data_IF_633183053673
#
_entry.id   IF_633183053673
#
_cell.length_a   1.000
_cell.length_b   1.000
_cell.length_c   1.000
_cell.angle_alpha   90.00
_cell.angle_beta   90.00
_cell.angle_gamma   90.00
#
_symmetry.space_group_name_H-M   'P 1'
#
loop_
_entity.id
_entity.type
_entity.pdbx_description
1 polymer ?
#
# COMPACT_ATOMS: atom_id res chain seq x y z
N UNK A 1 -55.37 52.06 5.64
CA UNK A 1 -55.46 50.31 6.11
C UNK A 1 -54.02 49.97 5.33
N UNK A 2 -53.56 49.15 6.37
CA UNK A 2 -52.49 48.10 6.62
C UNK A 2 -51.15 48.39 5.69
N UNK A 3 -50.35 48.87 6.65
CA UNK A 3 -48.59 48.93 5.97
C UNK A 3 -48.25 47.26 6.35
N UNK A 4 -47.07 47.28 5.87
CA UNK A 4 -45.62 46.07 6.51
C UNK A 4 -46.16 44.66 5.43
N UNK A 5 -45.25 44.06 5.00
CA UNK A 5 -43.57 44.23 5.64
C UNK A 5 -42.88 43.04 4.20
N UNK A 6 -41.68 43.54 3.94
CA UNK A 6 -40.72 42.54 3.82
C UNK A 6 -40.64 41.18 3.41
N UNK A 7 -39.80 40.89 2.60
CA UNK A 7 -38.42 39.90 2.29
C UNK A 7 -37.59 39.78 1.41
N UNK A 8 -36.37 40.29 1.70
CA UNK A 8 -35.43 39.77 0.81
C UNK A 8 -35.54 38.70 0.77
N UNK A 9 -35.57 37.84 -0.70
CA UNK A 9 -34.26 36.47 -0.38
C UNK A 9 -34.22 36.19 -1.89
N UNK A 10 -32.91 36.50 -2.80
CA UNK A 10 -32.90 35.29 -3.83
C UNK A 10 -31.51 35.84 -3.30
N UNK A 11 -31.00 34.50 -2.39
CA UNK A 11 -29.59 34.48 -2.06
C UNK A 11 -28.62 34.00 -3.37
N UNK A 12 -27.46 34.81 -3.47
CA UNK A 12 -26.83 33.88 -4.54
C UNK A 12 -26.42 32.61 -4.08
N UNK A 13 -26.27 31.71 -4.79
CA UNK A 13 -25.32 30.23 -5.22
C UNK A 13 -24.91 29.58 -3.79
N UNK A 14 -25.56 28.46 -3.33
CA UNK A 14 -24.70 27.77 -2.27
C UNK A 14 -23.31 27.45 -3.13
N UNK A 15 -22.57 28.05 -3.02
CA UNK A 15 -20.79 27.42 -2.91
C UNK A 15 -21.03 26.10 -2.06
N UNK A 16 -21.48 24.63 -2.33
CA UNK A 16 -22.12 23.73 -0.99
C UNK A 16 -21.57 22.59 -1.55
N UNK A 17 -21.02 22.54 -2.87
CA UNK A 17 -20.53 20.77 -3.75
C UNK A 17 -18.69 21.26 -3.18
N UNK A 18 -18.49 21.50 -2.52
CA UNK A 18 -16.74 21.29 -1.91
C UNK A 18 -16.93 20.66 -0.48
N UNK A 19 -17.39 19.72 -0.61
CA UNK A 19 -17.25 18.61 0.99
C UNK A 19 -18.06 17.73 0.50
N UNK A 20 -17.54 16.19 0.17
CA UNK A 20 -17.91 14.98 0.74
C UNK A 20 -17.27 14.70 -0.83
N UNK A 21 -15.99 13.55 -0.25
CA UNK A 21 -16.02 12.60 0.89
C UNK A 21 -14.10 12.66 0.48
N UNK A 22 -13.29 13.07 1.65
CA UNK A 22 -11.89 12.49 1.08
C UNK A 22 -10.98 12.39 2.43
N UNK A 23 -11.38 11.74 3.60
CA UNK A 23 -10.74 11.94 4.62
C UNK A 23 -10.76 10.13 5.21
N UNK A 24 -11.02 9.74 5.18
CA UNK A 24 -11.15 8.32 5.63
C UNK A 24 -10.19 7.31 5.34
N UNK A 25 -8.84 7.84 4.45
CA UNK A 25 -8.31 7.09 3.91
C UNK A 25 -6.59 6.75 4.82
N UNK A 26 -6.94 8.11 5.78
CA UNK A 26 -5.57 7.87 6.70
C UNK A 26 -5.16 7.40 7.99
N UNK A 27 -6.21 6.52 8.95
CA UNK A 27 -6.31 5.46 9.54
C UNK A 27 -5.83 4.24 9.17
N UNK A 28 -4.49 3.64 9.56
CA UNK A 28 -4.28 2.66 9.68
C UNK A 28 -3.14 2.24 10.15
N UNK A 29 -3.79 0.49 11.10
CA UNK A 29 -3.16 0.14 12.19
C UNK A 29 -2.20 -0.81 11.63
N UNK A 30 -0.66 -0.81 12.38
CA UNK A 30 0.37 -1.69 12.17
C UNK A 30 0.44 -3.18 12.63
N UNK A 31 0.27 -4.14 12.28
CA UNK A 31 1.00 -5.25 12.71
C UNK A 31 2.38 -5.19 12.36
N UNK A 32 2.94 -5.61 13.59
CA UNK A 32 4.75 -6.07 13.30
C UNK A 32 4.86 -7.38 14.14
N UNK A 33 6.17 -8.13 13.08
CA UNK A 33 7.07 -8.74 14.02
C UNK A 33 8.51 -8.11 13.79
N UNK A 34 9.44 -8.64 15.27
CA UNK A 34 10.35 -8.17 15.51
C UNK A 34 11.24 -8.92 15.70
N UNK A 35 12.40 -8.80 15.48
CA UNK A 35 13.71 -9.75 15.28
C UNK A 35 13.24 -11.19 15.24
N UNK A 36 12.55 -11.45 14.17
CA UNK A 36 12.58 -12.85 13.98
C UNK A 36 13.56 -13.45 13.04
N UNK A 37 14.23 -14.76 13.41
CA UNK A 37 14.94 -14.80 13.52
C UNK A 37 15.38 -16.13 12.83
N UNK A 38 15.85 -16.28 11.43
CA UNK A 38 15.63 -17.46 10.52
C UNK A 38 17.40 -17.47 10.20
N UNK A 39 17.73 -18.67 9.11
CA UNK A 39 18.39 -19.60 8.81
C UNK A 39 18.41 -19.61 7.29
N UNK A 40 19.25 -19.05 6.24
CA UNK A 40 18.98 -19.13 5.42
C UNK A 40 20.62 -18.76 3.96
N UNK A 41 21.07 -20.12 3.49
CA UNK A 41 21.83 -19.92 2.43
C UNK A 41 21.51 -18.25 1.47
N UNK A 42 22.41 -17.83 1.54
CA UNK A 42 22.19 -15.99 1.05
C UNK A 42 23.33 -15.34 0.85
N UNK A 43 24.18 -15.41 -0.41
CA UNK A 43 25.52 -14.80 -0.61
C UNK A 43 25.56 -14.42 -2.49
N UNK A 44 26.39 -13.89 -2.88
CA UNK A 44 27.12 -13.83 -4.18
C UNK A 44 28.60 -14.66 -3.74
N UNK A 45 29.21 -14.90 -2.95
CA UNK A 45 30.27 -15.18 -2.92
C UNK A 45 30.68 -16.84 -2.75
N UNK A 46 31.30 -17.83 -3.51
CA UNK A 46 31.28 -19.19 -3.11
C UNK A 46 31.36 -19.87 -2.18
N UNK A 47 31.93 -19.12 -0.50
CA UNK A 47 32.10 -19.46 0.84
C UNK A 47 30.80 -19.02 1.11
N UNK A 48 29.84 -18.32 0.77
CA UNK A 48 28.33 -18.02 1.28
C UNK A 48 27.30 -18.88 0.95
N UNK A 49 27.54 -19.91 -0.33
CA UNK A 49 26.43 -20.92 -0.66
C UNK A 49 26.74 -22.19 -0.47
N UNK A 50 27.42 -22.70 1.00
CA UNK A 50 27.92 -23.51 1.57
C UNK A 50 27.42 -24.25 3.13
N UNK A 51 26.92 -22.85 3.55
CA UNK A 51 26.71 -22.85 5.17
C UNK A 51 25.48 -21.88 5.12
N UNK A 52 24.28 -22.27 5.81
CA UNK A 52 23.61 -21.86 6.37
C UNK A 52 24.05 -20.27 7.08
N UNK A 53 23.54 -19.46 7.03
CA UNK A 53 23.68 -17.95 7.71
C UNK A 53 21.89 -17.46 8.42
N UNK A 54 22.63 -16.81 9.57
CA UNK A 54 21.79 -16.30 10.79
C UNK A 54 21.21 -15.12 9.97
N UNK A 55 19.85 -14.76 9.95
CA UNK A 55 19.35 -13.48 8.93
C UNK A 55 18.33 -12.90 10.45
N UNK A 56 18.00 -11.72 10.53
CA UNK A 56 16.96 -11.20 11.47
C UNK A 56 16.03 -10.69 10.57
N UNK A 57 15.00 -10.08 10.65
CA UNK A 57 13.66 -9.88 9.88
C UNK A 57 12.94 -8.92 10.69
N UNK A 58 12.86 -7.97 10.61
CA UNK A 58 11.51 -6.99 10.90
C UNK A 58 10.62 -7.20 10.22
N UNK A 59 9.14 -7.09 10.35
CA UNK A 59 8.20 -6.69 9.54
C UNK A 59 6.97 -5.68 10.06
N UNK A 60 6.85 -4.94 9.10
CA UNK A 60 5.30 -4.05 9.79
C UNK A 60 4.95 -3.72 8.69
N UNK A 61 3.29 -4.22 8.50
CA UNK A 61 2.30 -4.33 7.78
C UNK A 61 1.39 -3.07 8.46
N UNK A 62 1.08 -2.47 7.29
CA UNK A 62 -0.01 -1.56 7.60
C UNK A 62 -1.29 -2.08 7.09
N UNK A 63 -2.33 -2.05 7.70
CA UNK A 63 -3.96 -2.53 7.40
C UNK A 63 -4.52 -1.45 7.23
N UNK A 64 -5.65 -0.84 6.47
CA UNK A 64 -6.51 -0.10 6.36
C UNK A 64 -7.45 -0.58 8.15
N UNK A 65 -7.48 0.38 8.98
CA UNK A 65 -8.24 0.49 9.94
C UNK A 65 -9.52 0.19 9.82
N UNK A 66 -9.51 -1.40 9.94
CA UNK A 66 -11.00 -1.98 9.71
C UNK A 66 -12.22 -1.19 11.20
N UNK A 67 -13.15 -1.60 11.11
CA UNK A 67 -13.83 -1.25 12.64
C UNK A 67 -13.16 -2.60 13.58
N UNK A 68 -12.30 -2.61 14.13
CA UNK A 68 -11.68 -3.89 14.50
C UNK A 68 -11.34 -3.38 16.22
N UNK A 69 -11.48 -2.19 16.75
CA UNK A 69 -11.59 -1.87 17.96
C UNK A 69 -13.08 -2.17 18.44
N UNK A 70 -13.68 -2.99 17.54
CA UNK A 70 -14.98 -3.29 18.08
C UNK A 70 -15.50 -4.69 18.16
N UNK A 71 -14.75 -5.71 17.05
CA UNK A 71 -14.50 -6.97 17.10
C UNK A 71 -14.61 -8.47 17.30
N UNK A 72 -12.94 -8.11 18.10
CA UNK A 72 -12.48 -9.27 18.56
C UNK A 72 -12.08 -10.25 18.08
N UNK A 73 -12.12 -10.37 16.62
CA UNK A 73 -11.90 -11.19 15.66
C UNK A 73 -10.76 -11.25 14.48
N UNK A 74 -10.08 -12.66 14.81
CA UNK A 74 -9.22 -12.52 14.41
C UNK A 74 -9.37 -12.86 12.70
N UNK A 75 -10.31 -12.98 12.40
CA UNK A 75 -10.55 -13.22 10.95
C UNK A 75 -10.31 -11.22 10.27
N UNK A 76 -10.50 -10.24 10.59
CA UNK A 76 -10.08 -9.07 10.06
C UNK A 76 -8.49 -8.64 10.46
N UNK A 77 -7.59 -9.58 11.73
CA UNK A 77 -6.34 -9.23 11.79
C UNK A 77 -5.18 -9.90 10.63
N UNK A 78 -3.94 -9.23 10.83
CA UNK A 78 -2.69 -10.07 9.58
C UNK A 78 -3.08 -11.35 11.02
N UNK A 79 -3.42 -12.38 10.38
CA UNK A 79 -2.66 -13.73 10.92
C UNK A 79 -1.16 -13.96 11.03
N UNK A 80 -0.38 -13.31 12.01
CA UNK A 80 1.03 -13.36 12.14
C UNK A 80 1.93 -14.15 12.42
N UNK A 81 1.14 -15.82 11.94
CA UNK A 81 1.31 -17.19 12.48
C UNK A 81 1.59 -17.91 10.95
N UNK A 82 0.66 -17.23 10.21
CA UNK A 82 0.91 -17.31 8.97
C UNK A 82 1.86 -16.76 7.71
N UNK A 83 2.14 -15.60 8.68
CA UNK A 83 3.59 -14.35 8.22
C UNK A 83 4.38 -15.16 8.54
N UNK A 84 4.46 -15.37 9.80
CA UNK A 84 5.69 -16.37 9.93
C UNK A 84 5.87 -17.76 9.06
N UNK A 85 5.38 -18.12 9.11
CA UNK A 85 5.00 -19.93 8.62
C UNK A 85 5.95 -19.44 6.62
N UNK A 86 5.48 -18.31 6.41
CA UNK A 86 5.38 -17.80 4.89
C UNK A 86 7.24 -17.61 4.87
N UNK A 87 7.66 -16.95 5.91
CA UNK A 87 8.73 -16.55 5.77
C UNK A 87 9.51 -18.11 5.81
N UNK A 88 9.41 -18.99 6.60
CA UNK A 88 10.16 -19.93 7.08
C UNK A 88 10.55 -20.80 5.59
N UNK A 89 8.99 -20.78 5.24
CA UNK A 89 9.21 -21.36 4.32
C UNK A 89 10.03 -21.10 2.74
N UNK A 90 9.86 -19.53 3.02
CA UNK A 90 11.05 -18.90 1.78
C UNK A 90 12.20 -19.24 1.99
N UNK A 91 12.93 -19.11 3.04
CA UNK A 91 13.94 -19.02 3.88
C UNK A 91 14.29 -20.63 3.46
N UNK A 92 13.47 -21.78 3.98
CA UNK A 92 14.20 -23.15 3.43
C UNK A 92 14.23 -22.86 1.87
N UNK A 93 13.74 -22.53 0.93
CA UNK A 93 14.19 -22.42 -0.46
C UNK A 93 15.46 -22.31 -1.19
N UNK A 94 15.79 -21.53 -0.25
CA UNK A 94 17.78 -21.02 -0.49
C UNK A 94 17.87 -20.59 -2.12
N UNK A 95 16.46 -20.10 -2.44
CA UNK A 95 16.94 -19.78 -3.76
C UNK A 95 16.94 -18.22 -4.28
N UNK A 96 17.41 -17.30 -3.45
CA UNK A 96 17.75 -15.95 -3.09
C UNK A 96 19.42 -16.05 -3.01
N UNK A 97 19.75 -14.70 -3.91
CA UNK A 97 21.13 -14.62 -3.49
C UNK A 97 21.83 -13.91 -3.01
N UNK A 98 20.17 -12.91 -3.27
CA UNK A 98 20.17 -10.99 -2.44
C UNK A 98 19.33 -11.00 -1.78
N UNK A 99 19.42 -10.11 -0.73
CA UNK A 99 18.98 -9.59 0.06
C UNK A 99 17.45 -9.02 -0.15
N UNK A 100 17.58 -8.03 -1.19
CA UNK A 100 16.66 -6.95 -1.95
C UNK A 100 15.60 -8.36 -2.42
N UNK A 101 16.40 -9.55 -3.05
CA UNK A 101 15.13 -10.28 -3.72
C UNK A 101 14.28 -11.75 -3.15
N UNK A 102 14.78 -11.23 -1.69
CA UNK A 102 14.23 -12.25 -0.69
C UNK A 102 13.27 -11.20 0.34
N UNK A 103 13.65 -9.48 0.29
CA UNK A 103 12.59 -9.07 0.80
C UNK A 103 11.49 -8.29 -0.10
N UNK A 104 11.91 -8.49 -1.52
CA UNK A 104 10.69 -8.30 -2.62
C UNK A 104 9.85 -9.68 -2.84
N UNK A 105 10.28 -10.86 -2.35
CA UNK A 105 9.17 -11.74 -2.45
C UNK A 105 8.36 -11.95 -1.00
N UNK A 106 9.22 -11.80 -0.44
CA UNK A 106 8.43 -11.67 1.22
C UNK A 106 7.35 -10.15 0.95
N UNK A 107 7.47 -9.23 0.26
CA UNK A 107 6.35 -8.58 0.38
C UNK A 107 4.82 -8.85 -0.62
N UNK A 108 6.03 -9.15 -1.89
CA UNK A 108 4.88 -9.89 -2.60
C UNK A 108 3.91 -10.98 -2.39
N UNK A 109 4.08 -11.54 -1.77
CA UNK A 109 3.71 -12.70 -0.89
C UNK A 109 2.49 -12.08 0.39
N UNK A 110 3.31 -11.68 1.04
CA UNK A 110 2.22 -10.89 1.78
C UNK A 110 1.08 -9.96 1.10
N UNK A 111 1.10 -9.04 0.27
CA UNK A 111 0.38 -8.15 -0.77
C UNK A 111 -0.71 -9.07 -0.60
N UNK A 112 -0.24 -10.46 -1.70
CA UNK A 112 -1.35 -11.40 -2.21
C UNK A 112 -2.22 -12.00 -0.86
N UNK A 113 -1.50 -12.13 -0.01
CA UNK A 113 -2.35 -12.96 1.44
C UNK A 113 -3.23 -11.91 1.88
N UNK A 114 -2.75 -11.26 2.45
CA UNK A 114 -2.90 -10.00 3.04
C UNK A 114 -3.26 -8.96 2.54
N UNK A 115 -4.49 -7.97 2.80
CA UNK A 115 -5.23 -6.55 1.98
C UNK A 115 -4.34 -5.49 2.93
N UNK A 116 -2.71 -5.90 2.39
CA UNK A 116 -2.25 -4.85 3.12
C UNK A 116 -1.87 -3.67 2.52
N UNK A 117 -2.15 -2.38 3.11
CA UNK A 117 -1.97 -0.94 2.36
C UNK A 117 -0.25 -0.46 2.17
N UNK A 118 0.71 -1.04 2.75
CA UNK A 118 1.71 -0.62 2.89
C UNK A 118 2.39 -1.95 3.78
N UNK A 119 3.76 -2.42 3.44
CA UNK A 119 4.22 -2.82 4.09
C UNK A 119 6.23 -1.97 4.31
N UNK A 120 6.65 -2.75 5.31
CA UNK A 120 8.02 -2.17 5.85
C UNK A 120 8.72 -3.65 5.83
N UNK A 121 9.86 -3.92 5.20
CA UNK A 121 10.73 -5.12 5.87
C UNK A 121 11.93 -4.73 6.02
N UNK A 122 12.57 -5.00 7.18
CA UNK A 122 14.10 -5.00 7.34
C UNK A 122 15.19 -6.14 7.55
N UNK A 123 15.55 -6.39 6.49
CA UNK A 123 16.32 -7.79 6.70
C UNK A 123 17.84 -7.55 7.20
N UNK A 124 18.49 -8.48 8.05
CA UNK A 124 19.50 -7.49 8.80
C UNK A 124 20.19 -8.86 8.69
N UNK A 125 21.44 -9.30 8.08
CA UNK A 125 22.76 -10.30 8.77
C UNK A 125 23.52 -10.11 9.76
N UNK A 126 23.53 -10.52 10.80
CA UNK A 126 24.13 -10.11 11.67
C UNK A 126 25.73 -10.35 11.71
N UNK A 127 27.03 -9.80 12.32
CA UNK A 127 28.42 -9.96 11.99
C UNK A 127 29.07 -10.69 11.01
N UNK A 128 28.61 -9.98 10.01
CA UNK A 128 29.00 -10.22 8.78
C UNK A 128 30.43 -9.46 8.63
N UNK A 129 30.67 -8.19 9.21
CA UNK A 129 31.95 -7.53 9.77
C UNK A 129 32.19 -7.52 11.05
N UNK A 130 33.17 -7.77 11.80
CA UNK A 130 33.46 -7.69 13.09
C UNK A 130 33.39 -5.82 13.79
N UNK A 131 33.25 -5.42 12.84
CA UNK A 131 33.29 -3.26 13.24
C UNK A 131 31.99 -3.06 13.63
N UNK A 132 30.80 -3.98 13.08
CA UNK A 132 29.61 -3.66 12.71
C UNK A 132 28.50 -4.69 13.24
N UNK A 133 27.20 -4.02 13.78
CA UNK A 133 26.45 -4.77 14.62
C UNK A 133 25.71 -6.10 13.62
N UNK A 134 24.70 -5.29 12.62
CA UNK A 134 24.84 -5.76 11.30
C UNK A 134 24.93 -5.12 10.29
N UNK A 135 24.69 -5.79 9.08
CA UNK A 135 24.19 -4.86 7.54
C UNK A 135 23.25 -5.21 7.19
N UNK A 136 22.10 -4.78 6.33
CA UNK A 136 20.76 -5.52 5.83
C UNK A 136 20.69 -4.15 4.97
N UNK A 137 19.56 -4.78 4.07
CA UNK A 137 18.44 -3.82 3.34
C UNK A 137 16.94 -3.44 4.33
N UNK A 138 16.83 -2.22 4.10
CA UNK A 138 15.14 -1.80 4.47
C UNK A 138 14.33 -1.69 3.01
N UNK A 139 13.78 -2.18 2.78
CA UNK A 139 12.05 -1.95 1.63
C UNK A 139 10.91 -1.73 2.57
N UNK A 140 10.95 -0.39 1.78
CA UNK A 140 9.24 -0.28 1.74
C UNK A 140 8.29 -0.16 0.34
N UNK A 141 7.50 -0.56 0.37
CA UNK A 141 6.57 -0.92 -0.37
C UNK A 141 4.88 -0.62 0.07
N UNK A 142 4.24 0.24 -0.61
CA UNK A 142 3.14 0.77 -0.98
C UNK A 142 1.79 -0.26 -2.13
N UNK A 143 0.96 -0.75 -1.68
CA UNK A 143 -0.14 -0.76 -2.91
C UNK A 143 -0.16 0.64 -3.50
N UNK A 144 0.07 0.57 -5.03
CA UNK A 144 -0.49 1.55 -5.67
C UNK A 144 -2.03 1.50 -5.65
N UNK A 145 -2.46 2.33 -4.71
CA UNK A 145 -3.95 2.70 -5.30
C UNK A 145 -4.40 2.93 -6.60
N UNK A 146 -4.78 2.05 -7.56
CA UNK A 146 -5.61 2.84 -8.68
C UNK A 146 -5.20 4.17 -9.01
N UNK A 147 -4.36 4.71 -9.49
CA UNK A 147 -5.20 6.19 -9.93
C UNK A 147 -6.06 6.18 -10.58
N UNK A 148 -7.28 6.58 -10.47
CA UNK A 148 -8.66 6.74 -10.71
C UNK A 148 -8.15 7.59 -12.14
N UNK A 149 -7.90 6.46 -13.24
CA UNK A 149 -8.18 7.27 -14.83
C UNK A 149 -8.89 8.33 -14.56
N UNK A 150 -8.43 9.44 -14.89
CA UNK A 150 -8.96 11.02 -14.72
C UNK A 150 -10.03 10.55 -16.71
N UNK A 151 -10.96 10.58 -16.51
CA UNK A 151 -12.11 10.61 -17.65
C UNK A 151 -11.55 11.34 -18.67
N UNK A 152 -11.03 9.86 -19.83
CA UNK A 152 -10.21 10.28 -21.32
C UNK A 152 -11.57 11.50 -21.48
N UNK A 153 -10.94 12.97 -21.74
CA UNK A 153 -11.52 13.88 -22.84
C UNK A 153 -11.69 13.47 -24.07
N UNK A 154 -12.62 12.89 -24.52
CA UNK A 154 -12.92 12.22 -26.35
C UNK A 154 -12.85 13.58 -26.89
N UNK A 155 -11.71 13.84 -27.47
CA UNK A 155 -11.74 14.83 -28.67
C UNK A 155 -12.80 14.44 -29.29
N UNK A 156 -13.99 15.04 -29.30
CA UNK A 156 -14.91 15.02 -30.20
C UNK A 156 -14.86 15.77 -31.27
N UNK A 157 -14.65 15.69 -32.09
CA UNK A 157 -14.42 16.41 -33.58
C UNK A 157 -15.60 16.93 -33.41
N UNK A 158 -15.18 18.54 -33.27
CA UNK A 158 -16.20 19.58 -34.01
C UNK A 158 -16.35 20.18 -35.46
N UNK A 159 -16.77 19.14 -36.34
CA UNK A 159 -17.10 19.66 -37.38
C UNK A 159 -17.97 18.60 -37.78
N UNK A 160 -18.87 18.46 -37.70
CA UNK A 160 -20.68 18.19 -38.17
C UNK A 160 -21.18 19.13 -37.50
N UNK A 161 -22.38 19.76 -38.12
CA UNK A 161 -23.19 20.81 -38.00
C UNK A 161 -23.16 22.58 -38.17
N UNK A 162 -22.80 23.04 -39.72
CA UNK A 162 -23.33 23.50 -39.66
C UNK A 162 -24.51 23.60 -40.72
N UNK A 163 -25.94 23.11 -40.62
CA UNK A 163 -27.12 22.87 -41.53
C UNK A 163 -27.26 24.09 -42.47
N UNK A 164 -28.41 23.45 -43.33
CA UNK A 164 -29.17 24.26 -44.36
C UNK A 164 -29.92 25.28 -43.72
N UNK A 165 -29.52 26.27 -44.41
CA UNK A 165 -30.36 27.39 -44.30
C UNK A 165 -30.74 28.29 -45.90
N UNK A 166 -32.19 27.87 -46.44
CA UNK A 166 -32.43 28.64 -47.88
C UNK A 166 -32.57 30.21 -47.42
N UNK A 167 -32.29 30.67 -48.18
CA UNK A 167 -32.99 32.08 -48.15
C UNK A 167 -32.91 32.84 -49.81
N UNK A 168 -33.94 33.67 -49.96
CA UNK A 168 -34.50 33.59 -51.38
C UNK A 168 -34.06 35.36 -51.26
N UNK A 169 -33.75 35.67 -52.74
CA UNK A 169 -34.43 36.96 -53.53
C UNK A 169 -33.98 36.62 -55.48
#
# INVERSE_FOLDING_TARGET
>A
MKQSSSALNTNPTPLSELSRDCSTDMDCDIIFIRDFTGETIIGICDDELETPQKIIINISIGIARSLACTTDRIEHTVDYDKVRKLIKDLLKTHRYKLLEGLGEEIANQIFTHFNAKFIRIEIKKPHKYPDVDSVGVSIFRKKATACAKSPTVRKTNILDFIGEGHITS
#
